data_IF_423973346658
#
_entry.id   IF_423973346658
#
_cell.length_a   1.000
_cell.length_b   1.000
_cell.length_c   1.000
_cell.angle_alpha   90.00
_cell.angle_beta   90.00
_cell.angle_gamma   90.00
#
_symmetry.space_group_name_H-M   'P 1'
#
loop_
_entity.id
_entity.type
_entity.pdbx_description
1 polymer ?
#
# COMPACT_ATOMS: atom_id res chain seq x y z
N UNK A 1 -15.42 22.64 7.30
CA UNK A 1 -14.05 22.24 6.83
C UNK A 1 -13.07 21.22 6.14
N UNK A 2 -12.98 21.77 5.11
CA UNK A 2 -12.38 20.83 4.25
C UNK A 2 -10.84 20.03 5.10
N UNK A 3 -10.55 18.30 5.58
CA UNK A 3 -9.08 18.17 5.48
C UNK A 3 -8.41 18.14 4.75
N UNK A 4 -8.49 18.53 3.86
CA UNK A 4 -7.24 19.28 2.79
C UNK A 4 -6.95 21.07 3.03
N UNK A 5 -7.37 21.67 4.24
CA UNK A 5 -6.70 22.93 4.25
C UNK A 5 -5.76 22.60 5.60
N UNK A 6 -5.84 21.61 6.57
CA UNK A 6 -5.06 21.34 7.87
C UNK A 6 -3.94 20.14 7.23
N UNK A 7 -4.21 19.01 6.37
CA UNK A 7 -3.58 18.34 5.83
C UNK A 7 -3.46 18.09 4.02
N UNK A 8 -2.27 17.40 3.91
CA UNK A 8 -2.17 16.85 2.68
C UNK A 8 -2.51 15.80 2.42
N UNK A 9 -3.55 15.59 1.85
CA UNK A 9 -4.30 14.36 1.79
C UNK A 9 -3.30 13.00 1.19
N UNK A 10 -3.00 13.25 0.66
CA UNK A 10 -2.03 11.92 -0.23
C UNK A 10 -0.67 11.51 0.65
N UNK A 11 -0.19 12.26 1.34
CA UNK A 11 0.82 11.72 2.46
C UNK A 11 0.07 10.79 3.90
N UNK A 12 -0.94 11.60 4.16
CA UNK A 12 -2.19 11.75 5.11
C UNK A 12 -2.58 9.97 4.84
N UNK A 13 -3.17 9.59 3.55
CA UNK A 13 -3.23 8.34 3.35
C UNK A 13 -2.83 7.60 3.30
N UNK A 14 -1.37 7.60 2.97
CA UNK A 14 -0.13 6.80 2.73
C UNK A 14 -0.12 6.29 4.30
N UNK A 15 0.07 7.01 5.08
CA UNK A 15 0.74 6.84 6.41
C UNK A 15 -0.32 6.04 7.42
N UNK A 16 -1.81 6.46 6.56
CA UNK A 16 -2.78 5.58 7.18
C UNK A 16 -3.06 4.16 6.67
N UNK A 17 -2.69 4.12 5.53
CA UNK A 17 -2.79 2.79 4.65
C UNK A 17 -2.04 1.79 4.99
N UNK A 18 -0.05 2.09 5.51
CA UNK A 18 0.71 1.39 6.37
C UNK A 18 -0.23 0.72 7.67
N UNK A 19 -1.36 1.46 7.97
CA UNK A 19 -1.26 0.68 9.31
C UNK A 19 -2.45 0.00 9.05
N UNK A 20 -3.18 -0.33 8.00
CA UNK A 20 -4.05 -1.21 7.60
C UNK A 20 -3.60 -2.27 7.19
N UNK A 21 -4.07 -3.77 7.87
CA UNK A 21 -3.36 -4.96 7.88
C UNK A 21 -3.51 -5.76 6.33
N UNK A 22 -4.48 -5.14 5.66
CA UNK A 22 -4.70 -5.41 4.46
C UNK A 22 -4.32 -4.90 3.33
N UNK A 23 -3.17 -3.78 3.47
CA UNK A 23 -2.56 -3.17 2.58
C UNK A 23 -1.22 -3.94 2.15
N UNK A 24 -0.92 -4.34 1.02
CA UNK A 24 0.35 -5.09 1.10
C UNK A 24 1.16 -3.62 0.86
N UNK A 25 2.08 -4.00 1.96
CA UNK A 25 3.09 -2.81 2.56
C UNK A 25 4.21 -3.06 1.78
N UNK A 26 4.08 -3.04 0.56
CA UNK A 26 5.02 -2.71 -0.51
C UNK A 26 4.87 -1.63 -0.96
N UNK A 27 5.72 -0.81 -1.39
CA UNK A 27 5.19 0.85 -2.46
C UNK A 27 5.09 1.10 -3.79
N UNK A 28 4.53 -0.50 -4.39
CA UNK A 28 3.61 -0.42 -5.28
C UNK A 28 1.59 -0.79 -4.73
N UNK A 29 2.05 -1.71 -3.78
CA UNK A 29 0.65 -1.70 -3.05
C UNK A 29 0.36 -0.43 -2.36
N UNK A 30 1.16 0.46 -1.90
CA UNK A 30 0.81 1.40 -1.34
C UNK A 30 0.28 2.75 -2.22
N UNK A 31 1.31 2.69 -3.52
CA UNK A 31 1.00 3.64 -4.23
C UNK A 31 -0.56 3.18 -4.68
N UNK A 32 -0.92 1.93 -5.27
CA UNK A 32 -2.64 1.39 -5.44
C UNK A 32 -3.26 1.71 -4.30
N UNK A 33 -3.36 1.71 -3.11
CA UNK A 33 -3.93 2.13 -2.05
C UNK A 33 -4.30 3.59 -2.04
N UNK A 34 -3.16 4.59 -2.69
CA UNK A 34 -3.34 5.87 -2.17
C UNK A 34 -3.90 6.79 -3.89
N UNK A 35 -4.01 5.62 -4.53
CA UNK A 35 -4.38 6.12 -6.03
C UNK A 35 -3.20 7.80 -6.48
N UNK A 36 -1.61 6.75 -6.84
CA UNK A 36 -0.85 7.64 -6.93
C UNK A 36 0.56 7.05 -8.06
N UNK A 37 1.16 7.72 -8.48
CA UNK A 37 2.32 7.02 -9.42
C UNK A 37 3.07 6.48 -8.68
N UNK A 38 4.01 5.35 -8.50
CA UNK A 38 5.12 4.53 -7.99
C UNK A 38 5.83 5.51 -7.86
N UNK A 39 6.40 6.36 -8.67
CA UNK A 39 7.50 7.56 -8.24
C UNK A 39 7.35 8.42 -7.15
N UNK A 40 5.82 8.34 -7.10
CA UNK A 40 5.41 9.64 -5.94
C UNK A 40 5.38 8.78 -5.00
N UNK A 41 4.97 7.54 -4.98
CA UNK A 41 4.94 6.98 -3.41
C UNK A 41 6.38 6.57 -3.25
N UNK A 42 7.15 6.23 -3.62
CA UNK A 42 8.52 6.26 -3.67
C UNK A 42 9.04 7.11 -2.87
N UNK A 43 8.97 8.80 -3.76
CA UNK A 43 9.37 9.66 -2.85
C UNK A 43 8.94 9.97 -1.65
N UNK A 44 7.39 10.09 -1.46
CA UNK A 44 7.23 10.02 -0.05
C UNK A 44 7.44 9.09 1.23
N UNK A 45 7.49 7.85 0.55
CA UNK A 45 8.26 6.77 1.39
C UNK A 45 9.87 6.80 1.90
N UNK A 46 10.33 7.81 1.17
CA UNK A 46 11.98 8.13 1.32
C UNK A 46 12.18 9.35 2.17
N UNK A 47 10.64 10.24 2.04
CA UNK A 47 10.87 11.38 3.39
C UNK A 47 10.33 10.69 4.77
N UNK A 48 9.22 9.54 4.49
CA UNK A 48 9.10 9.45 5.85
C UNK A 48 10.29 8.53 6.67
N UNK A 49 10.70 8.01 5.93
CA UNK A 49 12.42 6.84 5.99
C UNK A 49 13.20 8.19 6.53
N UNK A 50 13.34 9.37 6.39
CA UNK A 50 14.11 10.38 6.85
C UNK A 50 13.85 11.20 7.72
N UNK A 51 12.40 11.10 8.30
CA UNK A 51 11.46 11.30 9.10
C UNK A 51 11.40 10.81 10.60
N UNK A 52 12.22 9.27 10.07
CA UNK A 52 11.62 8.14 10.93
C UNK A 52 10.21 7.61 11.45
N UNK A 53 9.63 7.98 9.94
CA UNK A 53 8.22 7.18 10.82
C UNK A 53 8.27 5.88 10.13
N UNK A 54 8.60 5.56 9.58
CA UNK A 54 8.82 4.30 8.27
C UNK A 54 10.21 3.78 8.33
N UNK A 55 10.21 2.57 8.58
CA UNK A 55 11.10 1.72 7.93
C UNK A 55 11.58 0.88 6.57
N UNK A 56 12.36 0.54 6.02
CA UNK A 56 11.95 -0.43 4.69
C UNK A 56 12.82 -1.76 5.23
N UNK A 57 12.07 -2.44 5.37
CA UNK A 57 12.79 -3.88 5.33
C UNK A 57 12.88 -4.81 4.43
N UNK A 58 13.88 -5.44 3.79
CA UNK A 58 13.72 -6.16 2.69
C UNK A 58 13.59 -7.68 3.17
N UNK A 59 12.68 -8.05 2.61
CA UNK A 59 11.98 -9.70 2.68
C UNK A 59 12.25 -10.27 1.40
N UNK A 60 13.45 -11.08 1.70
CA UNK A 60 13.84 -12.04 0.37
C UNK A 60 13.89 -11.14 -1.01
N UNK A 61 13.29 -11.18 -2.34
CA UNK A 61 13.37 -10.07 -3.06
C UNK A 61 12.36 -8.79 -3.12
N UNK A 62 11.58 -9.18 -1.97
CA UNK A 62 10.96 -7.80 -2.16
C UNK A 62 10.87 -6.85 -0.75
N UNK A 63 10.75 -5.39 -1.30
CA UNK A 63 11.09 -4.51 -0.26
C UNK A 63 9.52 -4.17 0.54
N UNK A 64 9.87 -3.98 1.58
CA UNK A 64 8.48 -3.87 2.80
C UNK A 64 8.44 -2.61 3.27
N UNK A 65 7.93 -2.02 3.61
CA UNK A 65 7.74 -0.44 4.64
C UNK A 65 6.84 -0.92 5.58
N UNK A 66 7.84 -0.39 6.56
CA UNK A 66 6.78 -0.51 8.15
C UNK A 66 6.73 0.74 8.56
N UNK A 67 5.99 0.54 10.03
CA UNK A 67 6.02 1.84 10.38
C UNK A 67 6.41 1.71 11.70
N UNK A 68 7.26 2.89 12.41
CA UNK A 68 8.18 2.41 13.49
C UNK A 68 7.56 3.04 14.56
N UNK A 69 7.79 2.90 15.80
CA UNK A 69 7.19 3.31 17.10
C UNK A 69 5.85 4.55 16.87
N UNK A 70 7.13 5.28 16.56
CA UNK A 70 6.69 6.85 16.59
C UNK A 70 6.10 7.39 15.28
N UNK A 71 6.08 6.61 14.13
CA UNK A 71 5.28 6.51 13.31
C UNK A 71 3.45 5.76 13.40
N UNK A 72 3.47 5.01 14.42
CA UNK A 72 2.54 4.20 14.97
C UNK A 72 1.84 5.35 15.63
N UNK A 73 2.39 6.15 16.82
CA UNK A 73 1.84 7.36 17.08
C UNK A 73 1.27 8.24 16.37
N UNK A 74 1.86 8.79 15.33
CA UNK A 74 1.49 9.65 14.16
C UNK A 74 0.25 9.35 13.60
N UNK A 75 0.49 7.89 13.11
CA UNK A 75 -0.38 7.39 12.42
C UNK A 75 -1.98 7.35 12.99
N UNK A 76 -1.46 7.18 14.08
CA UNK A 76 -2.73 7.24 15.59
C UNK A 76 -3.43 8.54 15.93
N UNK A 77 -2.84 9.39 15.96
CA UNK A 77 -3.10 10.87 16.28
C UNK A 77 -3.61 11.00 15.06
N UNK A 78 -3.31 10.84 13.55
CA UNK A 78 -3.77 11.62 12.45
C UNK A 78 -5.13 10.77 12.11
N UNK A 79 -5.45 9.25 12.60
CA UNK A 79 -6.83 8.54 12.61
C UNK A 79 -7.50 9.46 13.02
N UNK A 80 -7.46 9.94 14.15
CA UNK A 80 -8.40 10.35 15.31
C UNK A 80 -8.57 12.00 14.65
N UNK A 81 -7.57 12.80 14.62
CA UNK A 81 -7.90 14.17 13.69
C UNK A 81 -8.89 13.99 13.09
N UNK A 82 -8.99 12.86 11.79
CA UNK A 82 -9.44 13.06 10.38
C UNK A 82 -11.22 12.36 10.96
N UNK A 83 -11.24 11.48 12.04
CA UNK A 83 -12.41 11.10 12.60
C UNK A 83 -12.82 12.05 12.89
N UNK A 84 -12.59 13.04 13.74
CA UNK A 84 -13.18 14.50 14.09
C UNK A 84 -13.61 15.77 13.24
N UNK A 85 -12.62 15.49 12.31
CA UNK A 85 -12.88 16.59 11.04
C UNK A 85 -14.29 15.97 10.53
N UNK A 86 -14.19 14.44 10.01
CA UNK A 86 -15.25 13.94 9.29
C UNK A 86 -16.52 14.06 9.89
N UNK A 87 -16.54 14.71 11.28
CA UNK A 87 -18.10 14.68 12.47
C UNK A 87 -19.13 15.49 11.31
N UNK A 88 -18.75 16.27 10.45
CA UNK A 88 -19.57 16.80 9.67
C UNK A 88 -20.84 16.16 9.02
N UNK A 89 -20.38 14.69 8.37
CA UNK A 89 -21.28 14.47 7.22
C UNK A 89 -22.20 13.31 7.93
N UNK A 90 -22.24 13.14 9.13
CA UNK A 90 -23.39 12.12 9.76
C UNK A 90 -23.62 12.30 11.20
N UNK A 91 -24.58 12.95 11.06
CA UNK A 91 -25.57 13.37 11.95
C UNK A 91 -27.26 13.05 11.32
N UNK A 92 -26.87 11.67 11.52
CA UNK A 92 -28.30 10.71 10.95
C UNK A 92 -28.37 10.06 12.66
N UNK A 93 -29.37 10.54 13.37
CA UNK A 93 -29.49 9.85 14.75
C UNK A 93 -30.18 8.21 14.42
N UNK A 94 -29.38 7.21 14.56
CA UNK A 94 -29.83 5.73 14.96
C UNK A 94 -29.79 5.77 16.68
N UNK A 95 -31.09 6.03 17.06
CA UNK A 95 -30.96 6.01 18.59
C UNK A 95 -30.70 4.52 18.74
N UNK A 96 -30.70 3.50 19.68
CA UNK A 96 -30.81 2.45 20.11
C UNK A 96 -32.20 1.83 20.47
N UNK A 97 -32.90 0.69 19.70
CA UNK A 97 -33.75 -0.02 20.29
C UNK A 97 -33.39 -0.85 21.13
N UNK A 98 -33.79 -0.55 22.45
CA UNK A 98 -33.72 -1.41 23.70
C UNK A 98 -34.56 -3.06 23.28
N UNK A 99 -34.48 -3.71 23.85
CA UNK A 99 -35.00 -5.33 23.84
C UNK A 99 -36.72 -5.01 24.14
N UNK A 100 -37.81 -6.04 23.59
CA UNK A 100 -38.32 -6.61 24.53
C UNK A 100 -39.68 -7.57 23.33
N UNK A 101 -39.48 -8.67 23.30
CA UNK A 101 -40.81 -9.69 23.06
C UNK A 101 -42.19 -9.33 22.57
N UNK A 102 -42.26 -10.20 21.30
CA UNK A 102 -43.53 -10.33 21.20
C UNK A 102 -43.71 -11.51 19.70
N UNK A 103 -43.69 -13.06 19.69
CA UNK A 103 -44.68 -13.47 19.58
C UNK A 103 -45.18 -13.20 18.35
N UNK A 104 -45.41 -14.26 17.68
CA UNK A 104 -46.36 -15.32 16.81
C UNK A 104 -46.33 -15.03 15.11
N UNK A 105 -46.02 -16.41 14.74
CA UNK A 105 -46.51 -16.86 13.77
C UNK A 105 -45.83 -16.80 12.04
N UNK A 106 -46.09 -17.59 11.02
CA UNK A 106 -44.38 -17.65 9.75
C UNK A 106 -45.41 -17.34 9.00
N UNK A 107 -44.90 -16.70 7.69
CA UNK A 107 -45.29 -16.75 6.08
C UNK A 107 -43.95 -17.36 5.50
N UNK A 108 -44.19 -18.52 4.47
CA UNK A 108 -44.30 -18.79 3.73
C UNK A 108 -43.23 -18.42 2.23
N UNK A 109 -42.58 -19.24 2.23
CA UNK A 109 -41.36 -18.98 1.31
C UNK A 109 -41.14 -18.26 -0.08
N UNK A 110 -40.11 -18.03 -0.77
CA UNK A 110 -40.03 -17.69 -2.04
C UNK A 110 -39.30 -18.89 -3.01
N UNK A 111 -39.88 -19.67 -3.54
CA UNK A 111 -38.85 -20.49 -4.59
C UNK A 111 -37.57 -20.57 -5.16
N UNK A 112 -36.94 -21.25 -4.87
CA UNK A 112 -35.53 -21.40 -5.76
C UNK A 112 -36.20 -21.74 -7.16
N UNK A 113 -35.77 -20.54 -8.17
CA UNK A 113 -35.58 -21.33 -9.14
C UNK A 113 -34.01 -20.93 -9.77
N UNK A 114 -34.11 -22.89 -10.09
CA UNK A 114 -32.48 -22.58 -10.90
C UNK A 114 -32.26 -22.28 -12.62
N UNK A 115 -31.73 -20.81 -12.58
CA UNK A 115 -31.51 -20.40 -13.60
C UNK A 115 -30.28 -21.18 -14.14
N UNK A 116 -30.63 -22.00 -15.02
CA UNK A 116 -29.48 -22.55 -15.80
C UNK A 116 -27.88 -21.53 -16.31
N UNK A 117 -26.81 -21.88 -15.49
CA UNK A 117 -26.01 -21.14 -15.93
C UNK A 117 -25.29 -21.87 -17.11
N UNK A 118 -25.99 -21.94 -18.27
CA UNK A 118 -24.89 -21.82 -19.95
C UNK A 118 -23.48 -21.45 -19.97
N UNK A 119 -22.71 -22.38 -19.83
CA UNK A 119 -21.33 -22.45 -19.53
C UNK A 119 -20.93 -22.24 -21.35
N UNK A 120 -20.18 -21.60 -22.05
CA UNK A 120 -20.12 -21.33 -22.87
C UNK A 120 -18.78 -22.47 -23.00
N UNK A 121 -18.61 -23.49 -23.89
CA UNK A 121 -18.04 -24.28 -23.93
C UNK A 121 -16.27 -23.57 -24.54
N UNK A 122 -15.03 -24.13 -23.96
CA UNK A 122 -13.97 -23.59 -24.42
C UNK A 122 -13.37 -24.09 -25.50
N UNK A 123 -12.51 -22.87 -26.37
CA UNK A 123 -12.48 -23.23 -27.72
C UNK A 123 -11.26 -24.50 -27.61
N UNK A 124 -11.12 -25.39 -28.69
CA UNK A 124 -10.21 -26.47 -28.61
C UNK A 124 -8.79 -26.25 -28.84
N UNK A 125 -8.26 -26.47 -27.68
CA UNK A 125 -6.63 -26.41 -27.97
C UNK A 125 -6.24 -27.71 -28.65
N UNK A 126 -5.47 -27.80 -29.38
CA UNK A 126 -4.44 -28.54 -29.94
C UNK A 126 -3.38 -27.98 -30.87
N UNK A 127 -2.44 -28.02 -31.44
CA UNK A 127 -1.00 -28.57 -30.47
C UNK A 127 0.19 -28.00 -31.50
N UNK A 128 1.16 -27.78 -30.58
CA UNK A 128 2.72 -28.27 -31.63
C UNK A 128 2.86 -27.54 -33.15
N UNK A 129 3.95 -26.80 -33.14
CA UNK A 129 5.02 -27.13 -33.87
C UNK A 129 6.06 -26.15 -33.20
N UNK A 130 7.10 -26.17 -32.97
CA UNK A 130 8.25 -27.05 -33.02
C UNK A 130 8.88 -26.53 -33.78
N UNK A 131 10.05 -25.37 -33.25
CA UNK A 131 11.49 -25.32 -34.31
C UNK A 131 11.91 -23.81 -34.12
N UNK A 132 12.68 -23.28 -33.78
CA UNK A 132 14.10 -23.08 -34.84
C UNK A 132 14.54 -22.28 -33.31
N UNK A 133 15.60 -22.62 -32.55
CA UNK A 133 17.45 -21.67 -33.15
C UNK A 133 17.20 -20.83 -32.43
N UNK A 134 18.38 -20.50 -30.90
CA UNK A 134 19.71 -20.44 -31.31
C UNK A 134 20.38 -18.99 -31.24
N UNK A 135 21.59 -18.47 -30.63
CA UNK A 135 21.93 -17.07 -30.07
C UNK A 135 22.08 -16.86 -28.98
N UNK A 136 22.49 -17.24 -27.80
CA UNK A 136 24.37 -17.08 -28.05
C UNK A 136 24.92 -15.53 -27.94
N UNK A 137 24.48 -14.62 -26.74
CA UNK A 137 25.13 -13.42 -26.79
C UNK A 137 26.01 -13.13 -25.42
N UNK A 138 27.79 -13.82 -25.59
CA UNK A 138 28.25 -13.49 -24.88
C UNK A 138 29.06 -11.92 -25.16
N UNK A 139 29.63 -11.86 -24.17
CA UNK A 139 30.16 -10.77 -24.25
C UNK A 139 29.88 -9.48 -23.45
N UNK A 140 29.96 -8.73 -22.45
CA UNK A 140 31.12 -8.32 -21.86
C UNK A 140 31.02 -7.16 -20.51
N UNK A 141 32.18 -8.29 -19.86
CA UNK A 141 32.49 -7.64 -18.18
C UNK A 141 33.60 -6.41 -18.83
N UNK A 142 33.07 -4.85 -18.79
CA UNK A 142 34.51 -4.08 -18.62
C UNK A 142 34.20 -3.27 -17.24
N UNK A 143 35.12 -3.86 -16.23
CA UNK A 143 35.28 -2.98 -14.83
C UNK A 143 36.32 -1.87 -15.39
N UNK A 144 36.38 -0.91 -14.86
CA UNK A 144 37.56 0.41 -15.13
C UNK A 144 37.78 0.18 -13.55
N UNK A 145 38.95 0.07 -13.37
CA UNK A 145 39.72 0.09 -12.58
C UNK A 145 40.19 1.55 -11.73
N UNK A 146 40.36 1.89 -11.12
CA UNK A 146 41.30 3.05 -10.54
C UNK A 146 40.62 4.58 -10.17
N UNK A 147 40.55 4.99 -9.04
CA UNK A 147 41.36 5.81 -8.87
C UNK A 147 41.76 6.03 -7.39
N UNK A 148 43.01 6.21 -6.83
CA UNK A 148 43.03 6.18 -5.48
C UNK A 148 43.36 7.79 -5.26
N UNK A 149 42.32 7.85 -4.85
CA UNK A 149 41.84 9.90 -3.80
C UNK A 149 42.45 9.45 -2.47
N UNK A 150 43.74 9.28 -2.28
CA UNK A 150 44.60 9.95 -0.82
C UNK A 150 44.42 11.03 -0.64
N UNK A 151 44.13 12.02 -0.59
CA UNK A 151 44.09 13.07 0.01
C UNK A 151 44.50 13.23 1.11
N UNK A 152 45.93 13.60 1.90
CA UNK A 152 45.74 13.88 3.35
C UNK A 152 45.66 15.27 3.32
N UNK A 153 44.54 15.29 4.01
CA UNK A 153 44.88 16.67 4.54
C UNK A 153 44.93 16.77 5.81
N UNK A 154 46.65 17.04 6.46
CA UNK A 154 47.05 17.63 7.68
C UNK A 154 46.97 18.92 7.87
N UNK A 155 45.88 19.61 8.66
CA UNK A 155 45.81 20.79 9.54
C UNK A 155 46.53 20.67 10.81
N UNK A 156 47.40 20.64 11.40
CA UNK A 156 48.20 22.05 12.24
C UNK A 156 47.38 22.59 13.09
N UNK A 157 47.58 21.67 14.25
CA UNK A 157 48.44 22.33 14.95
C UNK A 157 48.48 24.06 15.81
N UNK A 158 47.45 24.77 16.16
CA UNK A 158 48.24 25.81 16.91
C UNK A 158 47.69 26.36 18.31
N UNK A 159 48.35 26.24 19.14
CA UNK A 159 47.76 26.64 20.49
C UNK A 159 46.84 27.85 20.80
#
# INVERSE_FOLDING_TARGET
>A
MDSAFLLKEKPARLLLALRSPETQNTVSGLARACSMSFVHASNLVAVFVSEGLVEVVRSGREKRVKLTENGVGVASALEALMAKLNVKKEESPQAPPQAEAQKEAPPQAPQVQPHELEFPEPPPQSKKDAGSENEEGEEKEERPEQDDGLEKESVDEKE
#
